data_IF_707707565733
#
_entry.id   IF_707707565733
#
_cell.length_a   1.000
_cell.length_b   1.000
_cell.length_c   1.000
_cell.angle_alpha   90.00
_cell.angle_beta   90.00
_cell.angle_gamma   90.00
#
_symmetry.space_group_name_H-M   'P 1'
#
loop_
_entity.id
_entity.type
_entity.pdbx_description
1 polymer ?
#
# COMPACT_ATOMS: atom_id res chain seq x y z
N UNK A 1 -14.27 -7.78 9.34
CA UNK A 1 -13.08 -8.16 9.29
C UNK A 1 -12.53 -7.58 8.38
N UNK A 2 -11.11 -7.65 8.41
CA UNK A 2 -10.48 -6.82 7.27
C UNK A 2 -9.49 -7.48 6.38
N UNK A 3 -10.00 -7.38 5.14
CA UNK A 3 -8.91 -8.42 4.12
C UNK A 3 -8.18 -8.14 3.50
N UNK A 4 -6.97 -8.66 3.29
CA UNK A 4 -5.95 -8.50 1.93
C UNK A 4 -5.73 -9.51 1.64
N UNK A 5 -5.98 -9.20 0.10
CA UNK A 5 -6.02 -10.12 -0.96
C UNK A 5 -4.97 -10.37 -1.64
N UNK A 6 -3.94 -11.21 -2.17
CA UNK A 6 -2.53 -11.16 -2.43
C UNK A 6 -2.48 -12.03 -3.54
N UNK A 7 -1.94 -12.09 -4.84
CA UNK A 7 -1.50 -13.35 -5.96
C UNK A 7 0.14 -13.69 -5.43
N UNK A 8 0.60 -14.57 -5.31
CA UNK A 8 1.55 -15.42 -5.38
C UNK A 8 2.62 -15.16 -7.19
N UNK A 9 3.64 -14.38 -6.85
CA UNK A 9 4.12 -14.16 -7.96
C UNK A 9 5.31 -15.04 -8.19
N UNK A 10 6.08 -15.42 -6.80
CA UNK A 10 6.68 -16.36 -6.71
C UNK A 10 7.84 -16.56 -5.68
N UNK A 11 8.97 -17.29 -5.17
CA UNK A 11 9.60 -17.52 -3.99
C UNK A 11 10.96 -17.00 -4.72
N UNK A 12 11.38 -15.47 -3.55
CA UNK A 12 12.82 -14.63 -3.35
C UNK A 12 13.32 -15.22 -1.94
N UNK A 13 14.23 -16.31 -2.62
CA UNK A 13 15.55 -16.46 -1.96
C UNK A 13 14.62 -17.33 0.01
N UNK A 14 15.83 -18.06 0.19
CA UNK A 14 15.39 -18.86 1.60
C UNK A 14 15.24 -17.66 3.07
N UNK A 15 14.98 -16.88 3.06
CA UNK A 15 14.56 -16.09 4.21
C UNK A 15 12.74 -15.30 3.73
N UNK A 16 12.01 -15.50 3.12
CA UNK A 16 10.68 -15.04 2.70
C UNK A 16 10.22 -15.65 2.39
N UNK A 17 9.14 -15.53 2.89
CA UNK A 17 7.73 -16.94 2.80
C UNK A 17 6.53 -16.39 1.60
N UNK A 18 7.69 -16.02 0.53
CA UNK A 18 7.38 -16.07 -1.25
C UNK A 18 6.98 -14.04 -1.22
N UNK A 19 6.40 -13.93 -2.26
CA UNK A 19 6.54 -12.55 -3.38
C UNK A 19 5.19 -12.40 -3.51
N UNK A 20 4.69 -11.59 -2.84
CA UNK A 20 3.31 -11.37 -3.23
C UNK A 20 2.58 -9.84 -3.93
N UNK A 21 1.82 -10.44 -5.27
CA UNK A 21 1.36 -9.05 -5.49
C UNK A 21 -0.14 -8.46 -4.53
N UNK A 22 -0.07 -7.17 -3.85
CA UNK A 22 -1.42 -7.30 -3.44
C UNK A 22 -2.49 -6.42 -4.32
N UNK A 23 -3.41 -7.40 -4.16
CA UNK A 23 -4.29 -7.26 -5.22
C UNK A 23 -5.71 -5.93 -4.74
N UNK A 24 -5.69 -6.74 -3.52
CA UNK A 24 -6.41 -5.79 -2.61
C UNK A 24 -6.32 -5.94 -1.06
N UNK A 25 -6.60 -4.55 -0.36
CA UNK A 25 -5.69 -4.03 0.79
C UNK A 25 -4.74 -3.36 1.24
N UNK A 26 -4.37 -2.63 -0.17
CA UNK A 26 -2.97 -1.79 -0.13
C UNK A 26 -3.51 -0.47 0.74
N UNK A 27 -4.04 0.27 0.69
CA UNK A 27 -4.46 1.19 1.82
C UNK A 27 -4.37 0.91 2.83
N UNK A 28 -4.76 -0.18 3.42
CA UNK A 28 -5.37 -0.75 4.66
C UNK A 28 -3.56 -0.99 5.40
N UNK A 29 -2.93 -1.79 4.64
CA UNK A 29 -1.34 -2.15 4.72
C UNK A 29 -0.87 -0.66 5.13
N UNK A 30 -0.65 0.51 4.26
CA UNK A 30 -0.27 1.16 3.95
C UNK A 30 -0.30 2.30 4.72
N UNK A 31 -2.00 2.11 5.72
CA UNK A 31 -2.02 2.91 6.87
C UNK A 31 -1.67 2.26 7.88
N UNK A 32 -1.36 1.26 7.77
CA UNK A 32 -1.25 -0.15 9.02
C UNK A 32 0.42 0.60 9.52
N UNK A 33 1.38 0.45 8.27
CA UNK A 33 3.06 0.68 8.13
C UNK A 33 3.11 1.92 8.69
N UNK A 34 2.13 3.27 8.24
CA UNK A 34 2.43 4.75 8.57
C UNK A 34 2.42 4.67 10.39
N UNK A 35 1.18 4.39 10.75
CA UNK A 35 0.77 4.25 12.00
C UNK A 35 1.76 3.70 12.97
N UNK A 36 2.65 3.02 12.52
CA UNK A 36 3.75 2.19 13.19
C UNK A 36 5.06 2.96 13.07
N UNK A 37 5.04 3.61 12.12
CA UNK A 37 6.47 4.88 12.28
C UNK A 37 6.22 5.36 12.75
N UNK A 38 4.39 6.36 13.19
CA UNK A 38 4.37 7.26 14.47
C UNK A 38 4.36 6.58 15.42
N UNK A 39 4.01 5.94 15.81
CA UNK A 39 4.33 4.96 16.86
C UNK A 39 5.64 4.82 17.57
N UNK A 40 6.58 4.27 16.33
CA UNK A 40 8.29 4.29 16.61
C UNK A 40 8.91 6.16 16.87
N UNK A 41 7.97 6.41 16.47
CA UNK A 41 8.74 7.99 16.44
C UNK A 41 8.41 8.20 17.97
N UNK A 42 7.04 8.31 18.55
CA UNK A 42 6.70 8.04 19.78
C UNK A 42 8.15 7.32 21.33
N UNK A 43 8.10 6.31 20.62
CA UNK A 43 8.55 5.03 21.60
C UNK A 43 9.80 5.43 21.55
N UNK A 44 10.68 5.99 20.40
CA UNK A 44 12.01 6.59 20.27
C UNK A 44 12.64 7.02 21.20
N UNK A 45 11.73 7.97 22.14
CA UNK A 45 11.81 9.34 22.73
C UNK A 45 11.70 9.02 24.00
N UNK A 46 11.12 7.70 23.82
CA UNK A 46 10.07 7.20 25.43
C UNK A 46 11.55 6.55 26.59
N UNK A 47 10.98 5.59 27.49
CA UNK A 47 12.18 4.96 28.48
C UNK A 47 12.97 4.00 27.55
N UNK A 48 13.80 2.93 28.67
CA UNK A 48 14.75 2.00 27.55
C UNK A 48 13.94 0.88 26.98
N UNK A 49 12.37 0.78 28.11
CA UNK A 49 12.00 -0.47 27.11
C UNK A 49 10.97 0.02 25.93
N UNK A 50 10.64 1.61 25.79
CA UNK A 50 10.08 2.12 25.16
C UNK A 50 10.59 2.15 23.72
N UNK A 51 11.86 2.51 23.61
CA UNK A 51 13.17 2.28 23.04
C UNK A 51 13.63 0.97 22.21
N UNK A 52 13.01 0.01 22.94
CA UNK A 52 13.36 -1.16 22.88
C UNK A 52 12.10 -1.67 21.63
N UNK A 53 11.11 -1.64 21.74
CA UNK A 53 10.15 -1.68 20.79
C UNK A 53 10.09 -0.79 19.59
N UNK A 54 10.58 0.43 20.17
CA UNK A 54 11.27 1.12 18.89
C UNK A 54 11.37 0.78 17.85
N UNK A 55 12.48 -0.16 18.47
CA UNK A 55 13.96 -0.52 17.79
C UNK A 55 13.05 -1.87 16.74
N UNK A 56 12.33 -3.36 17.54
CA UNK A 56 11.69 -4.14 16.95
C UNK A 56 10.67 -3.40 15.76
N UNK A 57 9.85 -2.54 15.95
CA UNK A 57 9.18 -1.71 15.07
C UNK A 57 9.82 -1.62 13.67
N UNK A 58 11.25 -0.72 14.31
CA UNK A 58 12.16 -0.08 13.09
C UNK A 58 12.69 -1.73 12.14
N UNK A 59 13.04 -2.44 12.95
CA UNK A 59 13.75 -3.56 11.86
C UNK A 59 12.01 -4.36 11.47
N UNK A 60 11.08 -4.19 11.52
CA UNK A 60 9.82 -4.65 10.49
C UNK A 60 10.01 -3.55 9.40
N UNK A 61 11.14 -2.79 9.42
CA UNK A 61 10.06 -1.74 8.33
C UNK A 61 11.52 -2.15 7.56
N UNK A 62 12.83 -2.00 8.01
CA UNK A 62 13.44 -1.39 7.31
C UNK A 62 14.73 -2.98 7.77
N UNK A 63 15.05 -3.52 6.94
CA UNK A 63 15.94 -4.68 7.01
C UNK A 63 17.94 -3.85 6.94
N UNK A 64 18.43 -4.57 7.76
CA UNK A 64 20.11 -3.98 8.00
C UNK A 64 20.83 -3.70 6.25
N UNK A 65 20.59 -4.14 5.39
CA UNK A 65 20.20 -3.68 4.06
C UNK A 65 19.32 -2.55 3.22
N UNK A 66 19.19 -1.81 3.82
CA UNK A 66 18.05 -0.69 3.55
C UNK A 66 17.23 -0.89 2.40
N UNK A 67 16.61 -2.21 2.68
CA UNK A 67 15.62 -2.85 1.90
C UNK A 67 14.31 -2.78 2.61
N UNK A 68 13.21 -2.01 1.77
CA UNK A 68 12.15 -2.10 2.51
C UNK A 68 11.20 -3.57 2.30
N UNK A 69 10.86 -3.85 4.09
CA UNK A 69 10.54 -5.03 4.03
C UNK A 69 9.12 -5.06 3.89
N UNK A 70 8.57 -4.08 3.61
CA UNK A 70 6.84 -4.30 3.49
C UNK A 70 5.59 -3.97 2.04
N UNK A 71 6.44 -3.04 1.81
CA UNK A 71 5.56 -2.50 0.35
C UNK A 71 6.62 -2.27 -0.98
N UNK A 72 6.79 -2.72 -2.00
CA UNK A 72 7.34 -2.13 -3.35
C UNK A 72 5.94 -1.32 -3.54
N UNK A 73 6.32 -0.14 -3.61
CA UNK A 73 4.78 0.50 -4.61
C UNK A 73 5.14 0.43 -6.20
N UNK A 74 4.72 0.05 -6.83
CA UNK A 74 4.55 0.65 -8.33
C UNK A 74 4.85 2.37 -8.73
N UNK A 75 4.33 3.15 -8.25
CA UNK A 75 4.11 4.29 -8.00
C UNK A 75 5.32 5.24 -7.76
N UNK A 76 5.88 6.57 -8.33
CA UNK A 76 6.68 7.62 -8.39
C UNK A 76 6.57 8.18 -6.92
N UNK A 77 5.68 7.84 -6.10
CA UNK A 77 5.71 8.25 -4.76
C UNK A 77 6.35 7.10 -3.87
N UNK A 78 6.68 6.47 -4.25
CA UNK A 78 7.91 5.36 -3.79
C UNK A 78 9.02 6.58 -2.37
N UNK A 79 9.75 6.87 -3.09
CA UNK A 79 10.88 8.04 -2.69
C UNK A 79 10.14 8.97 -1.21
N UNK A 80 9.00 9.51 -1.19
CA UNK A 80 8.04 10.02 -0.70
C UNK A 80 7.78 9.00 1.12
N UNK A 81 7.64 8.31 0.25
CA UNK A 81 7.30 6.93 1.18
C UNK A 81 8.65 6.47 2.24
N UNK A 82 9.40 6.14 1.34
CA UNK A 82 10.44 5.64 1.55
C UNK A 82 11.29 6.53 2.80
N UNK A 83 11.56 7.93 2.08
CA UNK A 83 12.13 9.06 3.25
C UNK A 83 11.80 8.92 4.78
N UNK A 84 10.09 8.61 4.70
CA UNK A 84 9.27 9.20 6.06
C UNK A 84 9.72 8.09 6.35
N UNK A 85 9.61 6.64 6.01
CA UNK A 85 9.67 5.34 6.72
C UNK A 85 11.40 5.63 7.48
N UNK A 86 12.19 5.83 6.56
CA UNK A 86 13.79 6.07 7.02
C UNK A 86 13.93 7.23 8.28
N UNK A 87 13.39 8.43 7.42
CA UNK A 87 13.65 9.42 8.03
C UNK A 87 12.86 9.75 9.54
N UNK A 88 11.61 9.67 9.49
CA UNK A 88 10.26 9.87 10.08
C UNK A 88 9.93 11.60 9.45
N UNK A 89 10.34 12.27 8.76
CA UNK A 89 10.49 13.64 8.31
C UNK A 89 8.74 13.59 7.35
N UNK A 90 8.43 14.30 7.48
CA UNK A 90 7.13 14.89 7.21
C UNK A 90 7.92 15.61 6.22
N UNK A 91 7.29 15.48 4.17
CA UNK A 91 7.90 16.09 2.92
C UNK A 91 7.00 17.72 2.86
N UNK A 92 8.21 18.58 2.88
CA UNK A 92 7.64 20.16 2.62
C UNK A 92 6.97 20.21 1.46
N UNK A 93 5.89 21.20 1.63
CA UNK A 93 4.88 22.04 0.62
C UNK A 93 5.64 21.49 -0.75
N UNK A 94 6.80 22.11 -1.10
CA UNK A 94 7.50 22.42 -2.16
C UNK A 94 8.27 21.04 -3.02
N UNK A 95 7.35 20.09 -2.01
CA UNK A 95 7.76 18.36 -2.65
C UNK A 95 6.45 17.64 -3.16
N UNK A 96 5.49 18.29 -2.68
CA UNK A 96 4.14 17.58 -3.03
C UNK A 96 4.00 18.25 -4.36
N UNK A 97 4.19 17.30 -5.60
CA UNK A 97 3.58 17.36 -6.79
C UNK A 97 2.38 16.55 -7.37
N UNK A 98 1.73 16.11 -6.44
CA UNK A 98 0.44 15.35 -7.03
C UNK A 98 -0.49 15.33 -6.09
N UNK A 99 -1.71 15.18 -6.51
CA UNK A 99 -2.76 14.83 -4.72
C UNK A 99 -2.50 13.57 -4.39
N UNK A 100 -2.13 12.32 -4.82
CA UNK A 100 -1.91 11.35 -4.62
C UNK A 100 -0.63 11.58 -3.55
N UNK A 101 0.35 12.38 -3.41
CA UNK A 101 1.60 12.79 -2.73
C UNK A 101 0.76 13.91 -1.94
N UNK A 102 -0.22 14.07 -1.90
CA UNK A 102 -0.64 15.09 -0.75
C UNK A 102 -1.82 14.01 -0.06
N UNK A 103 -2.28 13.06 -0.63
CA UNK A 103 -2.89 12.62 0.07
C UNK A 103 -1.91 11.37 1.47
N UNK A 104 -1.24 10.89 0.71
CA UNK A 104 0.30 10.74 1.98
C UNK A 104 0.81 11.36 2.48
N UNK A 105 0.76 12.57 2.55
CA UNK A 105 1.34 13.54 3.72
C UNK A 105 0.14 13.41 4.47
N UNK A 106 -0.82 13.79 4.09
CA UNK A 106 -1.95 13.64 5.17
C UNK A 106 -2.16 12.54 6.13
N UNK A 107 -2.32 11.94 5.19
CA UNK A 107 -2.15 10.17 5.67
C UNK A 107 -1.30 10.24 7.21
N UNK A 108 0.05 10.68 7.05
CA UNK A 108 1.21 10.64 7.81
C UNK A 108 0.90 11.51 9.00
N UNK A 109 0.47 13.16 8.77
CA UNK A 109 0.18 14.08 10.13
C UNK A 109 -0.96 12.88 10.42
N UNK A 110 -2.06 12.54 10.08
CA UNK A 110 -3.41 11.99 10.89
C UNK A 110 -2.65 11.01 11.96
N UNK A 111 -2.03 10.03 11.30
CA UNK A 111 -1.61 8.93 12.10
C UNK A 111 -0.75 9.64 13.15
N UNK A 112 0.50 10.43 13.19
CA UNK A 112 1.05 10.92 13.93
C UNK A 112 0.33 12.28 15.08
N UNK A 113 -0.81 12.20 14.67
CA UNK A 113 -1.86 12.81 15.69
C UNK A 113 -2.69 12.29 16.40
N UNK A 114 -2.99 11.41 15.35
CA UNK A 114 -3.38 9.86 16.42
C UNK A 114 -2.85 9.14 17.27
N UNK A 115 -1.65 9.10 17.45
CA UNK A 115 -0.75 8.48 18.33
C UNK A 115 -0.87 9.51 19.11
N UNK A 116 -0.25 10.63 19.11
CA UNK A 116 -0.20 11.48 19.99
C UNK A 116 -1.06 12.29 21.02
N UNK A 117 -2.49 11.83 20.59
CA UNK A 117 -3.89 12.20 21.09
C UNK A 117 -4.27 10.55 21.59
N UNK A 118 -3.33 9.86 21.75
CA UNK A 118 -3.43 8.42 22.55
C UNK A 118 -3.73 8.24 23.84
N UNK A 119 -4.04 8.58 24.77
CA UNK A 119 -4.01 8.75 25.96
C UNK A 119 -3.71 7.09 26.94
N UNK A 120 -4.21 6.35 26.39
CA UNK A 120 -4.01 5.13 27.02
C UNK A 120 -2.55 4.30 26.85
N UNK A 121 -1.47 5.17 26.19
CA UNK A 121 -0.39 4.94 26.41
C UNK A 121 -0.03 4.39 25.07
N UNK A 122 1.68 4.26 24.55
CA UNK A 122 1.72 4.20 23.50
C UNK A 122 1.90 2.61 23.45
N UNK A 123 2.79 1.69 24.73
CA UNK A 123 2.56 0.45 24.26
C UNK A 123 1.53 -0.06 24.63
N UNK A 124 0.57 0.41 25.14
CA UNK A 124 -0.71 -0.16 25.04
C UNK A 124 -1.56 -0.09 23.61
N UNK A 125 -1.05 0.88 22.50
CA UNK A 125 -1.74 0.90 21.34
C UNK A 125 -1.17 -0.41 20.31
N UNK A 126 0.65 0.21 20.57
CA UNK A 126 1.34 -1.39 20.01
C UNK A 126 0.86 -2.87 20.29
N UNK A 127 0.25 -2.99 21.81
CA UNK A 127 -0.51 -4.22 22.29
C UNK A 127 -1.75 -4.16 21.47
N UNK A 128 -2.17 -3.56 21.54
CA UNK A 128 -3.65 -3.13 20.55
C UNK A 128 -3.20 -4.07 19.19
N UNK A 129 -2.93 -3.20 18.49
CA UNK A 129 -2.15 -3.74 17.52
C UNK A 129 -1.83 -5.10 17.04
N UNK A 130 -0.51 -5.41 17.89
CA UNK A 130 -0.15 -6.71 17.88
C UNK A 130 -1.32 -8.14 18.41
N UNK A 131 -2.42 -7.55 18.96
CA UNK A 131 -3.41 -8.56 19.96
C UNK A 131 -4.18 -8.79 19.46
N UNK A 132 -5.25 -7.74 19.09
CA UNK A 132 -6.07 -7.38 18.10
C UNK A 132 -7.10 -7.00 16.93
N UNK A 133 -5.74 -6.24 16.27
CA UNK A 133 -5.64 -6.09 14.61
C UNK A 133 -5.45 -7.64 13.94
N UNK A 134 -6.46 -7.96 13.55
CA UNK A 134 -6.31 -9.19 12.65
C UNK A 134 -6.75 -8.93 11.40
N UNK A 135 -6.26 -9.68 10.38
CA UNK A 135 -6.58 -9.53 8.78
C UNK A 135 -6.37 -11.18 8.65
N UNK A 136 -7.95 -11.00 7.24
CA UNK A 136 -7.54 -12.21 6.73
C UNK A 136 -6.66 -12.46 5.51
N UNK A 137 -5.90 -12.83 5.64
CA UNK A 137 -5.01 -13.38 4.10
C UNK A 137 -5.65 -13.80 3.31
N UNK A 138 -5.65 -13.85 2.22
CA UNK A 138 -6.13 -14.82 0.90
C UNK A 138 -5.22 -14.76 -0.28
N UNK A 139 -4.94 -15.80 -0.07
CA UNK A 139 -3.80 -15.91 -1.49
C UNK A 139 -4.44 -16.42 -2.64
N UNK A 140 -4.27 -15.84 -4.21
CA UNK A 140 -4.69 -16.34 -5.25
C UNK A 140 -3.86 -16.89 -5.78
N UNK A 141 -3.85 -18.23 -6.47
CA UNK A 141 -3.14 -18.60 -7.68
C UNK A 141 -3.13 -18.67 -9.43
N UNK A 142 -3.97 -17.89 -9.72
CA UNK A 142 -4.74 -17.43 -10.76
C UNK A 142 -5.31 -15.98 -11.07
N UNK A 143 -3.83 -15.32 -11.92
CA UNK A 143 -4.17 -13.69 -11.94
C UNK A 143 -5.72 -13.27 -12.40
N UNK A 144 -6.71 -14.21 -13.09
CA UNK A 144 -7.81 -14.88 -13.68
C UNK A 144 -8.74 -13.93 -12.30
N UNK A 145 -8.66 -14.90 -11.63
CA UNK A 145 -9.55 -15.06 -10.43
C UNK A 145 -8.97 -13.59 -9.55
N UNK A 146 -7.71 -13.26 -9.59
CA UNK A 146 -7.82 -11.58 -8.57
C UNK A 146 -8.09 -10.62 -9.38
N UNK A 147 -8.81 -10.57 -10.64
CA UNK A 147 -9.52 -10.05 -11.34
C UNK A 147 -10.97 -9.80 -10.84
N UNK A 148 -11.37 -10.93 -10.86
CA UNK A 148 -12.91 -11.00 -10.27
C UNK A 148 -13.09 -11.05 -9.28
N UNK A 149 -11.75 -11.32 -8.22
CA UNK A 149 -12.32 -10.79 -6.83
C UNK A 149 -12.43 -9.59 -6.31
N UNK A 150 -10.85 -9.01 -7.11
CA UNK A 150 -11.24 -7.08 -7.50
C UNK A 150 -12.49 -6.45 -7.53
N UNK A 151 -13.03 -7.16 -8.70
CA UNK A 151 -14.19 -6.37 -8.95
C UNK A 151 -15.18 -6.35 -8.06
N UNK A 152 -15.64 -7.67 -7.26
CA UNK A 152 -16.07 -8.46 -6.25
C UNK A 152 -16.24 -7.82 -4.85
N UNK A 153 -15.17 -7.02 -4.82
CA UNK A 153 -14.48 -6.76 -3.64
C UNK A 153 -14.87 -5.01 -3.53
N UNK A 154 -14.77 -5.03 -4.68
CA UNK A 154 -15.03 -3.72 -5.22
C UNK A 154 -16.47 -2.66 -5.28
N UNK A 155 -17.20 -3.66 -5.74
CA UNK A 155 -18.46 -3.50 -5.99
C UNK A 155 -19.33 -3.29 -4.93
N UNK A 156 -18.95 -4.01 -3.88
CA UNK A 156 -19.36 -3.52 -2.05
C UNK A 156 -18.49 -2.27 -1.30
N UNK A 157 -17.90 -1.47 -1.55
CA UNK A 157 -17.36 -0.75 -0.63
C UNK A 157 -17.56 0.51 -1.02
N UNK A 158 -16.63 2.08 -0.98
CA UNK A 158 -16.67 2.97 -1.73
C UNK A 158 -16.42 3.35 -3.12
N UNK A 159 -17.51 3.53 -3.92
CA UNK A 159 -17.50 3.35 -5.12
C UNK A 159 -16.10 3.14 -5.67
N UNK A 160 -15.32 2.77 -6.11
CA UNK A 160 -14.56 2.43 -7.21
C UNK A 160 -14.52 2.79 -8.17
N UNK A 161 -13.57 4.55 -8.68
CA UNK A 161 -13.61 5.00 -9.37
C UNK A 161 -14.05 4.75 -10.83
N UNK A 162 -14.79 5.41 -12.00
CA UNK A 162 -15.49 4.99 -13.30
C UNK A 162 -13.93 4.25 -13.69
N UNK A 163 -13.07 5.36 -14.12
CA UNK A 163 -11.60 4.76 -14.68
C UNK A 163 -11.61 3.58 -14.12
N UNK A 164 -10.63 3.20 -12.98
CA UNK A 164 -10.50 2.05 -12.47
C UNK A 164 -11.25 1.25 -12.36
N UNK A 165 -12.82 1.01 -12.75
CA UNK A 165 -13.44 -0.14 -13.44
C UNK A 165 -13.24 -0.48 -14.93
N UNK A 166 -13.46 0.71 -15.52
CA UNK A 166 -13.12 0.66 -17.10
C UNK A 166 -11.69 -0.05 -17.24
N UNK A 167 -10.70 0.11 -16.50
CA UNK A 167 -9.59 -0.46 -16.52
C UNK A 167 -9.78 -2.03 -16.29
N UNK A 168 -10.12 -2.29 -14.87
CA UNK A 168 -10.21 -3.41 -14.59
C UNK A 168 -11.22 -4.67 -15.64
N UNK A 169 -12.25 -4.02 -16.21
CA UNK A 169 -13.17 -4.78 -17.40
C UNK A 169 -12.36 -4.89 -18.54
N UNK A 170 -11.90 -3.95 -19.04
CA UNK A 170 -10.75 -4.08 -20.55
C UNK A 170 -9.56 -5.14 -19.95
N UNK A 171 -8.78 -5.24 -18.71
CA UNK A 171 -7.90 -6.37 -18.47
C UNK A 171 -8.57 -7.41 -18.44
N UNK A 172 -9.27 -7.79 -17.92
CA UNK A 172 -10.27 -9.01 -17.72
C UNK A 172 -10.79 -9.54 -19.12
N UNK A 173 -11.22 -8.54 -20.19
CA UNK A 173 -11.83 -9.06 -21.27
C UNK A 173 -10.24 -9.27 -22.11
N UNK A 174 -9.04 -8.61 -22.21
CA UNK A 174 -7.72 -9.11 -22.57
C UNK A 174 -7.33 -10.20 -22.30
N UNK A 175 -7.73 -10.63 -20.84
CA UNK A 175 -6.87 -11.88 -20.08
C UNK A 175 -7.91 -13.02 -20.54
N UNK A 176 -9.43 -12.61 -21.35
CA UNK A 176 -10.14 -13.81 -21.33
C UNK A 176 -9.71 -14.23 -22.97
N UNK A 177 -9.61 -13.13 -23.73
CA UNK A 177 -9.21 -13.14 -25.22
C UNK A 177 -8.07 -13.97 -26.20
N UNK A 178 -7.43 -13.80 -24.91
CA UNK A 178 -5.82 -14.24 -25.29
C UNK A 178 -5.72 -15.38 -25.69
N UNK A 179 -5.58 -15.97 -26.98
CA UNK A 179 -5.08 -17.25 -27.35
C UNK A 179 -4.42 -18.44 -27.03
N UNK A 180 -3.43 -17.71 -26.33
CA UNK A 180 -2.21 -18.43 -25.53
C UNK A 180 -1.64 -17.74 -24.28
N UNK A 181 -0.91 -18.35 -23.28
CA UNK A 181 -0.28 -17.69 -22.47
C UNK A 181 0.90 -16.77 -22.97
N UNK A 182 1.84 -17.31 -23.91
CA UNK A 182 2.60 -15.85 -24.59
C UNK A 182 1.90 -14.31 -25.03
N UNK A 183 0.92 -15.36 -25.70
CA UNK A 183 0.51 -13.77 -26.33
C UNK A 183 -0.57 -12.77 -24.86
N UNK A 184 -0.82 -13.22 -24.52
CA UNK A 184 -1.91 -12.95 -23.20
C UNK A 184 -0.49 -11.93 -22.26
N UNK A 185 0.47 -13.03 -22.10
CA UNK A 185 1.55 -11.85 -20.75
C UNK A 185 2.04 -10.76 -21.95
N UNK A 186 2.21 -10.66 -23.16
CA UNK A 186 3.28 -9.65 -23.60
C UNK A 186 2.07 -8.40 -23.78
N UNK A 187 0.40 -9.02 -24.01
CA UNK A 187 -0.77 -7.78 -24.41
C UNK A 187 -1.04 -7.70 -22.73
N UNK A 188 -1.03 -8.08 -21.79
CA UNK A 188 -1.00 -7.74 -20.69
C UNK A 188 -0.08 -6.65 -20.19
N UNK A 189 1.33 -6.72 -20.32
CA UNK A 189 2.46 -6.16 -20.10
C UNK A 189 2.15 -4.89 -20.90
N UNK A 190 1.43 -4.81 -22.35
CA UNK A 190 1.22 -3.48 -23.22
C UNK A 190 0.26 -2.71 -22.40
N UNK A 191 -1.01 -3.11 -21.97
CA UNK A 191 -2.02 -2.92 -21.45
C UNK A 191 -1.30 -2.00 -19.90
N UNK A 192 -0.55 -2.54 -19.11
CA UNK A 192 0.05 -2.14 -18.05
C UNK A 192 0.54 -0.72 -18.67
N UNK A 193 1.40 -0.52 -19.53
CA UNK A 193 2.22 0.04 -19.82
C UNK A 193 1.27 1.64 -20.05
N UNK A 194 0.46 1.40 -21.18
CA UNK A 194 -0.84 2.12 -21.79
C UNK A 194 -1.65 3.01 -20.19
N UNK A 195 -1.98 1.80 -19.63
CA UNK A 195 -2.73 2.48 -18.07
C UNK A 195 -1.71 3.28 -17.54
N UNK A 196 -0.28 3.25 -17.42
CA UNK A 196 0.55 3.67 -16.70
C UNK A 196 0.33 5.13 -16.90
N UNK A 197 0.57 5.43 -18.58
CA UNK A 197 0.59 6.33 -19.03
C UNK A 197 -0.49 7.38 -19.10
N UNK A 198 -2.10 6.83 -18.87
CA UNK A 198 -3.44 7.39 -18.88
C UNK A 198 -2.90 8.10 -17.28
N UNK A 199 -3.10 7.18 -16.64
CA UNK A 199 -2.73 7.89 -15.04
C UNK A 199 -1.81 8.80 -14.79
N UNK A 200 -1.04 8.93 -15.63
CA UNK A 200 0.21 10.11 -15.49
C UNK A 200 -0.43 11.24 -15.85
N UNK A 201 -0.79 10.97 -17.13
CA UNK A 201 -1.49 12.23 -18.09
C UNK A 201 -2.38 13.13 -16.93
N UNK A 202 -3.72 12.01 -16.45
CA UNK A 202 -5.17 12.65 -15.72
C UNK A 202 -4.18 12.92 -14.22
N UNK A 203 -3.35 12.24 -13.65
CA UNK A 203 -2.45 12.86 -12.38
C UNK A 203 -2.08 14.48 -12.49
N UNK A 204 -1.21 14.69 -13.50
CA UNK A 204 -1.58 16.11 -13.28
C UNK A 204 -1.87 16.88 -13.91
N UNK A 205 -3.32 16.86 -14.67
CA UNK A 205 -4.20 17.33 -14.98
C UNK A 205 -5.28 17.62 -13.72
N UNK A 206 -5.58 18.64 -13.29
CA UNK A 206 -6.12 19.00 -12.49
C UNK A 206 -7.84 18.94 -13.15
N UNK A 207 -8.26 17.21 -13.43
CA UNK A 207 -9.43 17.59 -14.27
C UNK A 207 -10.57 17.54 -12.85
N UNK A 208 -11.66 18.51 -12.78
CA UNK A 208 -12.52 18.77 -11.78
C UNK A 208 -13.87 16.99 -11.73
N UNK A 209 -13.52 15.87 -11.41
CA UNK A 209 -14.17 14.68 -10.88
C UNK A 209 -14.45 14.52 -9.86
N UNK A 210 -15.09 13.20 -9.18
CA UNK A 210 -14.94 12.73 -7.91
C UNK A 210 -13.95 12.48 -7.28
N UNK A 211 -13.13 12.31 -8.48
CA UNK A 211 -11.55 12.08 -8.62
C UNK A 211 -10.44 12.85 -7.36
N UNK A 212 -10.64 14.72 -7.32
CA UNK A 212 -10.39 15.52 -6.75
C UNK A 212 -10.96 16.15 -5.13
N UNK A 213 -12.16 15.39 -5.10
CA UNK A 213 -12.79 15.45 -3.60
C UNK A 213 -11.68 14.88 -2.52
#
# INVERSE_FOLDING_TARGET
MATIVCLEIGKETLIVDGVFHIVDGQQRLTTLIILLKALQKVLATGDDKEKKVANDIQALMIKEDNRLVLLQTNHDNSHIFRNYLETGLIPETNQIKTTSTQRLVEAFKECENFVNQWTYGSLSLVQLIKNRLGFIFYILEDEGAAYTVFEVLNSRGLEVDWLDKCKTMLMGIAFKKASNKNVRDEQIDELHKLWGEIYRTIGVTKIQGHETK
#
